data_IF_078935537993
#
_entry.id   IF_078935537993
#
_cell.length_a   1.000
_cell.length_b   1.000
_cell.length_c   1.000
_cell.angle_alpha   90.00
_cell.angle_beta   90.00
_cell.angle_gamma   90.00
#
_symmetry.space_group_name_H-M   'P 1'
#
loop_
_entity.id
_entity.type
_entity.pdbx_description
1 polymer ?
#
# COMPACT_ATOMS: atom_id res chain seq x y z
N UNK A 1 -17.59 8.22 16.78
CA UNK A 1 -16.57 7.74 18.04
C UNK A 1 -15.92 8.77 18.49
N UNK A 2 -15.66 9.86 17.83
CA UNK A 2 -14.80 11.11 18.27
C UNK A 2 -15.63 12.43 19.47
N UNK A 3 -17.41 11.95 18.93
CA UNK A 3 -18.00 12.75 19.74
C UNK A 3 -17.95 11.76 21.36
N UNK A 4 -17.67 10.77 21.08
CA UNK A 4 -17.90 9.86 21.90
C UNK A 4 -16.72 9.67 23.16
N UNK A 5 -15.56 11.11 22.28
CA UNK A 5 -14.58 10.78 23.64
C UNK A 5 -12.85 9.97 23.41
N UNK A 6 -13.28 9.45 21.89
CA UNK A 6 -12.31 8.93 21.08
C UNK A 6 -11.39 9.70 20.67
N UNK A 7 -10.02 9.83 20.68
CA UNK A 7 -8.96 10.25 20.12
C UNK A 7 -8.51 10.12 18.55
N UNK A 8 -9.37 10.87 17.79
CA UNK A 8 -9.32 10.28 15.97
C UNK A 8 -8.43 11.58 15.61
N UNK A 9 -7.00 10.76 14.43
CA UNK A 9 -6.32 11.68 13.88
C UNK A 9 -6.47 10.51 12.46
N UNK A 10 -6.58 11.42 11.59
CA UNK A 10 -6.84 11.33 10.31
C UNK A 10 -5.67 11.91 9.15
N UNK A 11 -5.10 11.32 8.67
CA UNK A 11 -4.17 11.96 7.22
C UNK A 11 -4.45 11.67 5.80
N UNK A 12 -4.97 12.71 4.75
CA UNK A 12 -5.40 12.46 3.56
C UNK A 12 -4.32 13.07 2.70
N UNK A 13 -3.98 12.23 1.45
CA UNK A 13 -3.70 13.19 0.54
C UNK A 13 -3.65 13.95 -0.43
N UNK A 14 -3.20 14.92 -0.42
CA UNK A 14 -3.68 16.40 -1.43
C UNK A 14 -4.45 15.55 -2.43
N UNK A 15 -3.70 15.11 -3.17
CA UNK A 15 -4.24 14.79 -4.50
C UNK A 15 -4.61 13.67 -4.47
N UNK A 16 -4.88 12.72 -3.87
CA UNK A 16 -5.71 11.32 -3.79
C UNK A 16 -7.02 12.07 -3.40
N UNK A 17 -7.26 12.76 -2.34
CA UNK A 17 -8.22 13.45 -1.45
C UNK A 17 -9.38 14.77 -2.11
N UNK A 18 -8.35 15.26 -3.42
CA UNK A 18 -9.06 16.50 -4.40
C UNK A 18 -10.44 16.59 -4.25
N UNK A 19 -11.24 15.36 -4.45
CA UNK A 19 -12.68 15.09 -4.61
C UNK A 19 -13.61 15.19 -3.19
N UNK A 20 -12.81 14.69 -2.32
CA UNK A 20 -13.61 14.70 -1.13
C UNK A 20 -14.45 16.17 -0.63
N UNK A 21 -15.70 15.77 -0.52
CA UNK A 21 -16.57 16.89 0.03
C UNK A 21 -15.63 17.65 0.96
N UNK A 22 -15.83 18.86 1.41
CA UNK A 22 -15.33 19.64 1.99
C UNK A 22 -16.46 20.20 3.01
N UNK A 23 -17.32 20.13 3.04
CA UNK A 23 -18.31 19.82 4.18
C UNK A 23 -18.07 18.76 5.07
N UNK A 24 -17.62 17.81 4.35
CA UNK A 24 -17.68 16.49 5.16
C UNK A 24 -16.47 15.90 5.85
N UNK A 25 -15.27 16.84 5.97
CA UNK A 25 -13.77 17.25 6.23
C UNK A 25 -14.34 18.43 7.74
N UNK A 26 -15.47 19.19 7.42
CA UNK A 26 -15.61 20.51 8.29
C UNK A 26 -16.55 19.24 9.30
N UNK A 27 -17.23 18.69 8.98
CA UNK A 27 -18.42 17.78 10.15
C UNK A 27 -17.19 16.78 10.84
N UNK A 28 -16.33 16.33 10.11
CA UNK A 28 -15.62 15.68 11.00
C UNK A 28 -14.85 16.47 12.13
N UNK A 29 -14.37 17.39 11.44
CA UNK A 29 -13.59 18.48 12.64
C UNK A 29 -14.53 19.04 13.67
N UNK A 30 -16.36 19.39 13.38
CA UNK A 30 -16.78 19.75 14.29
C UNK A 30 -16.93 18.50 15.58
N UNK A 31 -16.71 17.16 15.24
CA UNK A 31 -16.83 15.75 15.77
C UNK A 31 -15.85 15.71 16.25
N UNK A 32 -14.93 16.64 16.84
CA UNK A 32 -13.49 16.56 17.39
C UNK A 32 -12.59 15.52 16.43
N UNK A 33 -12.87 15.14 15.07
CA UNK A 33 -11.39 14.63 14.70
C UNK A 33 -10.33 15.61 14.13
N UNK A 34 -9.18 15.00 14.67
CA UNK A 34 -7.86 16.29 13.99
C UNK A 34 -7.47 15.61 12.45
N UNK A 35 -7.83 16.20 11.58
CA UNK A 35 -7.80 15.73 10.01
C UNK A 35 -6.82 16.63 9.30
N UNK A 36 -5.83 16.23 9.13
CA UNK A 36 -4.36 16.76 8.35
C UNK A 36 -4.60 16.26 6.77
N UNK A 37 -4.42 17.59 5.90
CA UNK A 37 -4.00 17.31 4.57
C UNK A 37 -2.43 17.06 4.29
N UNK A 38 -1.86 15.65 3.52
CA UNK A 38 -0.11 15.47 3.37
C UNK A 38 0.19 16.11 2.58
N UNK A 39 1.01 17.18 2.12
CA UNK A 39 1.76 17.63 1.45
C UNK A 39 0.76 18.33 0.60
N UNK A 40 -0.09 19.26 0.94
CA UNK A 40 -0.86 20.64 0.32
C UNK A 40 0.19 21.09 -0.88
N UNK A 41 -0.53 21.49 -2.74
CA UNK A 41 0.22 22.06 -3.30
C UNK A 41 0.78 23.85 -3.07
N UNK A 42 1.83 23.83 -2.58
CA UNK A 42 2.41 25.37 -2.89
C UNK A 42 2.77 26.23 -3.91
N UNK A 43 2.45 26.72 -4.55
CA UNK A 43 3.23 27.28 -5.62
C UNK A 43 4.67 27.62 -6.30
N UNK A 44 5.42 27.35 -4.53
CA UNK A 44 6.87 27.61 -4.37
C UNK A 44 7.45 26.10 -3.86
N UNK A 45 6.86 24.85 -4.17
CA UNK A 45 7.07 23.66 -3.72
C UNK A 45 6.83 22.34 -4.99
N UNK A 46 6.66 22.96 -6.08
CA UNK A 46 6.33 21.96 -7.14
C UNK A 46 6.80 20.62 -7.37
N UNK A 47 8.36 20.59 -7.11
CA UNK A 47 8.94 19.43 -6.75
C UNK A 47 8.37 18.43 -5.71
N UNK A 48 7.72 19.06 -4.96
CA UNK A 48 7.13 18.21 -4.01
C UNK A 48 5.68 16.94 -4.46
N UNK A 49 5.18 17.61 -6.22
CA UNK A 49 4.04 16.74 -6.48
C UNK A 49 4.22 15.33 -6.59
N UNK A 50 5.20 14.29 -6.48
CA UNK A 50 5.48 13.23 -6.40
C UNK A 50 5.73 12.68 -4.93
N UNK A 51 5.86 13.69 -3.86
CA UNK A 51 5.12 13.43 -2.57
C UNK A 51 4.34 13.18 -2.10
N UNK A 52 3.78 11.97 -2.39
CA UNK A 52 2.54 11.56 -1.80
C UNK A 52 2.38 10.72 -0.54
N UNK A 53 1.46 11.03 0.03
CA UNK A 53 0.48 9.59 0.93
C UNK A 53 -0.03 8.52 0.58
N UNK A 54 0.50 7.54 -0.05
CA UNK A 54 -0.37 6.80 -0.23
C UNK A 54 -0.44 5.36 0.57
N UNK A 55 -0.18 4.89 1.49
CA UNK A 55 -0.63 4.26 3.27
C UNK A 55 -2.46 4.32 3.40
N UNK A 56 -2.72 3.46 3.06
CA UNK A 56 -3.48 3.05 3.73
C UNK A 56 -3.65 1.78 4.62
N UNK A 57 -4.14 2.86 5.96
CA UNK A 57 -3.90 2.13 7.15
C UNK A 57 -4.59 2.82 8.70
N UNK A 58 -5.26 1.67 9.00
CA UNK A 58 -5.90 2.16 10.55
C UNK A 58 -5.45 1.60 11.53
N UNK A 59 -5.18 1.89 12.77
CA UNK A 59 -4.70 1.57 13.74
C UNK A 59 -5.06 1.92 15.04
N UNK A 60 -6.19 1.24 15.83
CA UNK A 60 -6.77 1.52 17.21
C UNK A 60 -6.50 1.03 18.31
N UNK A 61 -6.45 1.64 19.23
CA UNK A 61 -5.81 2.04 20.57
C UNK A 61 -3.94 1.59 20.88
N UNK A 62 -3.48 1.72 19.33
CA UNK A 62 -1.93 1.35 19.21
C UNK A 62 -1.83 -0.19 19.11
N UNK A 63 -2.84 -0.99 19.39
CA UNK A 63 -2.82 -2.57 19.41
C UNK A 63 -3.28 -3.44 18.41
N UNK A 64 -4.19 -2.62 17.50
CA UNK A 64 -4.71 -3.41 16.59
C UNK A 64 -4.28 -2.58 14.76
N UNK A 65 -3.69 -2.87 14.18
CA UNK A 65 -3.30 -2.26 12.41
C UNK A 65 -4.21 -3.19 11.15
N UNK A 66 -4.82 -2.23 10.65
CA UNK A 66 -5.17 -2.51 9.40
C UNK A 66 -4.49 -2.20 8.43
N UNK A 67 -3.85 -3.09 7.30
CA UNK A 67 -3.31 -2.31 6.52
C UNK A 67 -3.48 -3.34 5.07
N UNK A 68 -3.62 -2.42 3.89
CA UNK A 68 -3.81 -2.64 2.60
C UNK A 68 -3.71 -1.67 1.27
N UNK A 69 -4.33 -2.17 0.23
CA UNK A 69 -4.55 -1.26 -0.86
C UNK A 69 -5.96 -0.94 -0.96
N UNK A 70 -6.76 -0.98 -0.12
CA UNK A 70 -8.24 -0.37 -0.24
C UNK A 70 -8.23 0.93 0.31
N UNK A 71 -9.15 1.81 -0.23
CA UNK A 71 -9.68 3.24 0.64
C UNK A 71 -10.60 3.31 0.97
N UNK A 72 -10.44 4.58 1.26
CA UNK A 72 -12.52 5.49 1.70
C UNK A 72 -12.87 5.39 0.30
N UNK A 73 -13.81 4.91 -0.33
CA UNK A 73 -14.75 4.93 -1.69
C UNK A 73 -15.44 4.01 -1.67
N UNK A 74 -16.53 4.26 -2.74
CA UNK A 74 -17.93 3.19 -3.20
C UNK A 74 -17.46 2.11 -3.89
N UNK A 75 -16.29 2.04 -4.38
CA UNK A 75 -15.60 1.37 -5.22
C UNK A 75 -14.96 0.11 -5.18
N UNK A 76 -14.32 0.07 -3.28
CA UNK A 76 -14.00 -0.73 -2.27
C UNK A 76 -14.93 -1.44 -1.44
N UNK A 77 -15.96 -1.12 -1.75
CA UNK A 77 -16.99 -2.11 -1.06
C UNK A 77 -17.35 -3.07 -1.71
N UNK A 78 -17.89 -3.95 -0.26
CA UNK A 78 -18.39 -5.87 -0.90
C UNK A 78 -17.03 -6.51 -1.25
N UNK A 79 -16.81 -7.46 -2.01
CA UNK A 79 -15.43 -8.29 -2.23
C UNK A 79 -15.58 -8.08 -4.11
N UNK A 80 -15.45 -7.13 -4.22
CA UNK A 80 -15.32 -7.30 -6.04
C UNK A 80 -16.43 -8.25 -6.72
N UNK A 81 -17.89 -8.02 -5.82
CA UNK A 81 -19.04 -9.05 -6.11
C UNK A 81 -19.94 -8.05 -7.82
N UNK A 82 -19.58 -6.88 -7.47
CA UNK A 82 -20.07 -5.81 -8.91
C UNK A 82 -19.07 -5.43 -9.76
N UNK A 83 -19.02 -5.37 -10.83
CA UNK A 83 -18.43 -4.58 -11.99
C UNK A 83 -17.72 -3.31 -11.95
N UNK A 84 -18.12 -2.46 -10.43
CA UNK A 84 -17.62 -1.70 -10.52
C UNK A 84 -16.81 -1.45 -9.28
N UNK A 85 -17.16 -2.52 -8.46
CA UNK A 85 -16.33 -2.81 -6.99
C UNK A 85 -14.96 -3.47 -7.28
N UNK A 86 -14.01 -3.04 -6.96
CA UNK A 86 -12.58 -3.15 -7.03
C UNK A 86 -11.96 -4.41 -6.28
N UNK A 87 -11.18 -5.09 -6.56
CA UNK A 87 -10.51 -6.11 -6.05
C UNK A 87 -9.15 -5.96 -5.39
N UNK A 88 -9.22 -5.98 -4.03
CA UNK A 88 -8.48 -5.39 -3.13
C UNK A 88 -7.85 -6.57 -1.68
N UNK A 89 -6.92 -6.17 -1.28
CA UNK A 89 -6.32 -7.32 0.11
C UNK A 89 -6.20 -5.92 1.36
N UNK A 90 -7.33 -6.50 2.24
CA UNK A 90 -6.59 -5.69 3.68
C UNK A 90 -6.24 -6.70 4.35
N UNK A 91 -5.05 -6.37 5.51
CA UNK A 91 -4.99 -7.51 6.29
C UNK A 91 -4.46 -6.82 7.79
N UNK A 92 -5.32 -7.27 9.09
CA UNK A 92 -5.42 -6.85 10.07
C UNK A 92 -3.79 -7.53 10.95
N UNK A 93 -3.21 -6.81 12.03
CA UNK A 93 -2.26 -7.06 12.42
C UNK A 93 -2.69 -6.93 13.86
N UNK A 94 -2.04 -8.04 15.31
CA UNK A 94 -2.17 -7.87 16.15
C UNK A 94 -0.55 -7.41 16.78
N UNK A 95 -0.24 -7.82 17.89
CA UNK A 95 1.11 -7.92 18.48
C UNK A 95 2.02 -6.67 18.00
N UNK A 96 3.68 -7.05 18.36
CA UNK A 96 4.15 -5.88 18.15
C UNK A 96 4.61 -5.21 16.79
N UNK A 97 4.74 -5.69 16.08
CA UNK A 97 4.57 -4.85 14.67
C UNK A 97 3.08 -3.77 14.42
N UNK A 98 2.22 -3.46 15.09
CA UNK A 98 1.19 -2.53 15.27
C UNK A 98 2.34 -1.39 15.60
N UNK A 99 3.31 -1.47 16.41
CA UNK A 99 3.89 -0.58 16.90
C UNK A 99 4.58 0.72 15.13
N UNK A 100 5.45 -0.57 14.84
CA UNK A 100 5.66 -0.27 13.73
C UNK A 100 4.64 0.80 12.34
N UNK A 101 3.54 0.11 12.40
CA UNK A 101 2.97 0.47 11.80
C UNK A 101 2.27 2.24 12.35
N UNK A 102 1.86 1.67 13.75
CA UNK A 102 2.02 3.49 14.28
C UNK A 102 3.04 4.60 13.87
N UNK A 103 4.61 3.83 14.63
CA UNK A 103 5.67 4.97 13.59
C UNK A 103 5.28 5.23 12.32
N UNK A 104 5.18 4.20 10.91
CA UNK A 104 4.93 4.67 10.24
C UNK A 104 3.58 5.92 9.70
N UNK A 105 2.63 5.64 10.55
CA UNK A 105 1.68 6.93 10.57
C UNK A 105 2.44 8.65 11.16
N UNK A 106 3.17 8.04 12.03
CA UNK A 106 3.80 9.12 13.14
C UNK A 106 4.72 9.61 12.30
N UNK A 107 5.42 9.45 11.24
CA UNK A 107 6.23 9.83 10.05
C UNK A 107 5.52 11.00 9.16
N UNK A 108 4.52 10.70 8.81
CA UNK A 108 3.73 11.79 8.18
C UNK A 108 2.51 12.31 9.08
N UNK A 109 2.48 12.01 10.17
CA UNK A 109 1.62 13.31 10.91
C UNK A 109 2.70 13.95 11.34
N UNK A 110 3.80 14.06 12.16
CA UNK A 110 4.81 14.54 12.53
C UNK A 110 5.54 15.67 11.04
N UNK A 111 5.50 15.12 10.24
CA UNK A 111 6.02 16.00 8.94
C UNK A 111 4.77 17.08 8.74
N UNK A 112 3.11 16.86 9.08
CA UNK A 112 2.23 17.70 8.52
C UNK A 112 2.09 18.56 9.57
N UNK A 113 1.80 18.41 10.87
CA UNK A 113 1.74 19.74 12.05
C UNK A 113 2.29 19.73 13.01
N UNK A 114 3.88 19.17 12.76
CA UNK A 114 4.91 19.28 13.73
C UNK A 114 4.11 18.90 15.18
N UNK A 115 3.83 17.99 15.42
CA UNK A 115 3.31 17.40 17.00
C UNK A 115 3.90 15.85 16.65
N UNK A 116 4.29 15.40 17.93
CA UNK A 116 4.19 13.81 18.17
C UNK A 116 3.29 13.38 19.31
N UNK A 117 2.93 12.53 18.27
CA UNK A 117 2.13 11.52 19.55
C UNK A 117 2.46 10.68 20.22
N UNK A 118 2.52 10.62 21.17
CA UNK A 118 2.93 9.81 22.64
C UNK A 118 2.56 8.85 23.53
N UNK A 119 3.18 8.37 23.97
CA UNK A 119 2.60 7.92 25.41
C UNK A 119 1.72 6.57 24.94
N UNK A 120 0.88 5.97 26.38
CA UNK A 120 1.04 4.52 26.46
C UNK A 120 -0.98 4.74 25.51
N UNK A 121 -1.32 5.74 25.11
CA UNK A 121 -2.35 5.52 24.13
C UNK A 121 -2.37 5.30 22.74
N UNK A 122 -1.39 5.58 22.28
CA UNK A 122 -0.54 5.66 21.27
C UNK A 122 0.27 4.00 20.77
N UNK A 123 1.86 3.97 21.67
CA UNK A 123 2.39 3.19 22.12
C UNK A 123 2.11 2.36 23.18
N UNK A 124 1.19 1.21 23.55
CA UNK A 124 0.91 0.57 24.44
C UNK A 124 2.02 -0.55 24.71
N UNK A 125 1.99 -1.21 25.67
CA UNK A 125 3.16 -2.27 25.78
C UNK A 125 2.29 -3.52 25.11
N UNK A 126 2.85 -4.27 24.23
CA UNK A 126 2.34 -5.18 23.23
C UNK A 126 3.22 -6.54 23.40
N UNK A 127 2.11 -7.51 23.58
CA UNK A 127 2.90 -9.17 23.96
C UNK A 127 2.68 -9.56 21.95
N UNK A 128 3.27 -10.61 22.23
CA UNK A 128 3.13 -11.72 20.62
C UNK A 128 1.53 -12.18 20.76
N UNK A 129 1.16 -11.45 19.70
CA UNK A 129 -0.55 -12.24 19.57
C UNK A 129 -0.84 -13.52 18.78
N UNK A 130 1.06 -14.33 18.57
CA UNK A 130 0.70 -15.25 17.26
C UNK A 130 2.07 -15.47 16.95
N UNK A 131 2.33 -16.68 16.06
CA UNK A 131 3.54 -17.39 15.61
C UNK A 131 4.19 -16.65 14.45
N UNK A 132 3.21 -15.93 13.95
CA UNK A 132 4.15 -15.33 12.78
C UNK A 132 4.93 -14.45 13.15
N UNK A 133 6.07 -14.40 12.50
CA UNK A 133 7.24 -13.50 12.74
C UNK A 133 6.36 -11.77 11.44
N UNK A 134 6.34 -10.94 11.67
CA UNK A 134 5.93 -9.90 10.93
C UNK A 134 6.77 -8.40 10.91
N UNK A 135 7.05 -7.73 10.15
CA UNK A 135 7.53 -6.94 9.77
C UNK A 135 7.34 -5.57 8.97
N UNK A 136 7.04 -4.52 9.04
CA UNK A 136 6.48 -3.29 8.51
C UNK A 136 7.62 -2.53 7.72
N UNK A 137 8.00 -2.66 6.93
CA UNK A 137 8.63 -1.84 5.90
C UNK A 137 8.06 -0.25 5.90
N UNK A 138 8.58 0.34 5.66
CA UNK A 138 8.16 2.42 5.13
C UNK A 138 8.97 2.65 4.44
N UNK A 139 8.54 2.83 3.42
CA UNK A 139 9.44 3.51 2.10
C UNK A 139 8.91 5.05 1.84
N UNK A 140 9.40 5.85 1.46
CA UNK A 140 9.37 6.99 0.90
C UNK A 140 10.29 7.39 0.23
N UNK A 141 9.35 8.72 -0.46
CA UNK A 141 10.70 9.21 -1.81
C UNK A 141 12.07 9.82 -1.23
N UNK A 142 12.09 10.13 -0.12
CA UNK A 142 13.16 10.55 0.12
C UNK A 142 14.31 9.59 0.88
N UNK A 143 13.25 9.02 1.64
CA UNK A 143 13.89 8.29 2.80
C UNK A 143 13.87 6.83 3.00
N UNK A 144 14.67 5.52 2.22
CA UNK A 144 14.38 4.26 2.46
C UNK A 144 13.13 3.95 1.28
N UNK A 145 14.01 4.83 -0.12
CA UNK A 145 13.20 4.52 -1.02
C UNK A 145 13.39 3.27 -1.84
N UNK A 146 15.20 2.98 -1.76
CA UNK A 146 15.51 1.29 -2.07
C UNK A 146 15.11 0.19 -1.28
N UNK A 147 14.16 0.61 0.35
CA UNK A 147 13.93 -0.68 1.04
C UNK A 147 13.34 -1.64 0.65
N UNK A 148 11.85 -0.97 0.10
CA UNK A 148 10.84 -2.01 -0.40
C UNK A 148 11.60 -2.72 -1.74
N UNK A 149 12.63 -2.29 -2.10
CA UNK A 149 12.69 -2.52 -3.87
C UNK A 149 13.69 -3.51 -3.36
N UNK A 150 14.58 -3.34 -2.37
CA UNK A 150 15.59 -4.24 -2.25
C UNK A 150 14.87 -5.46 -1.70
N UNK A 151 13.99 -5.49 -0.88
CA UNK A 151 13.17 -6.49 0.03
C UNK A 151 12.86 -7.10 -1.63
N UNK A 152 11.91 -6.68 -2.39
CA UNK A 152 11.46 -7.40 -3.25
C UNK A 152 12.64 -8.26 -3.93
N UNK A 153 13.73 -7.77 -4.34
CA UNK A 153 14.71 -8.20 -4.64
C UNK A 153 15.55 -9.55 -4.08
N UNK A 154 15.60 -9.11 -2.94
CA UNK A 154 15.93 -10.60 -2.14
C UNK A 154 15.37 -11.44 -1.65
N UNK A 155 13.60 -11.30 -2.10
CA UNK A 155 12.38 -12.38 -1.80
C UNK A 155 13.06 -13.24 -2.97
N UNK A 156 12.88 -12.53 -4.51
CA UNK A 156 12.83 -12.91 -5.49
C UNK A 156 14.29 -13.99 -5.74
N UNK A 157 15.50 -13.34 -5.10
CA UNK A 157 16.54 -13.94 -5.23
C UNK A 157 16.67 -15.36 -4.60
N UNK A 158 15.96 -15.17 -3.58
CA UNK A 158 15.75 -16.19 -2.15
C UNK A 158 14.90 -17.59 -2.62
N UNK A 159 14.07 -17.24 -3.36
CA UNK A 159 13.40 -18.13 -4.26
C UNK A 159 13.65 -19.63 -4.11
N UNK A 160 12.73 -20.19 -3.50
CA UNK A 160 13.19 -21.93 -4.44
C UNK A 160 12.32 -22.88 -4.71
N UNK A 161 11.10 -22.32 -4.52
CA UNK A 161 10.19 -23.28 -5.41
C UNK A 161 8.53 -22.26 -6.23
N UNK A 162 8.61 -21.57 -5.67
CA UNK A 162 7.38 -20.19 -6.46
C UNK A 162 7.40 -19.05 -5.84
N UNK A 163 7.26 -18.38 -6.96
CA UNK A 163 6.38 -17.00 -6.48
C UNK A 163 5.45 -16.73 -7.05
N UNK A 164 4.30 -16.09 -6.82
CA UNK A 164 3.25 -15.17 -6.61
C UNK A 164 3.15 -13.89 -6.62
N UNK A 165 3.39 -13.21 -8.07
CA UNK A 165 2.85 -11.73 -7.27
C UNK A 165 1.77 -11.38 -8.13
N UNK A 166 1.15 -10.31 -7.50
CA UNK A 166 -0.11 -9.94 -7.32
C UNK A 166 0.19 -8.32 -7.88
N UNK A 167 -0.03 -7.21 -8.54
CA UNK A 167 0.20 -5.78 -8.84
C UNK A 167 -0.54 -4.73 -9.77
N UNK A 168 -0.78 -4.24 -9.28
CA UNK A 168 -2.23 -3.54 -10.16
C UNK A 168 -1.13 -2.49 -11.20
N UNK A 169 -0.11 -2.10 -10.92
CA UNK A 169 0.69 -1.26 -11.46
C UNK A 169 2.41 -2.36 -11.59
N UNK A 170 2.05 -2.39 -13.13
CA UNK A 170 3.60 -3.78 -13.05
C UNK A 170 4.17 -2.94 -14.33
N UNK A 171 5.38 -2.31 -14.09
CA UNK A 171 6.20 -1.72 -14.94
C UNK A 171 7.60 -1.93 -14.37
N UNK A 172 8.29 -3.69 -14.29
CA UNK A 172 9.53 -3.68 -13.44
C UNK A 172 10.63 -2.81 -14.23
N UNK A 173 11.18 -2.10 -12.97
CA UNK A 173 12.91 -1.83 -13.90
C UNK A 173 14.13 -3.49 -14.52
N UNK A 174 14.51 -3.12 -15.12
CA UNK A 174 15.39 -4.15 -15.79
C UNK A 174 16.15 -4.70 -15.05
N UNK A 175 16.59 -4.86 -13.78
CA UNK A 175 17.15 -5.70 -12.97
C UNK A 175 15.94 -6.52 -12.15
N UNK A 176 14.67 -5.76 -11.83
CA UNK A 176 13.94 -6.59 -11.25
C UNK A 176 13.05 -7.90 -12.19
N UNK A 177 13.46 -7.26 -13.47
CA UNK A 177 12.75 -7.82 -14.95
C UNK A 177 13.68 -9.30 -14.30
N UNK A 178 15.25 -8.98 -15.08
CA UNK A 178 16.33 -9.87 -14.57
C UNK A 178 16.20 -11.15 -13.51
N UNK A 179 16.17 -10.45 -12.31
CA UNK A 179 16.18 -11.34 -11.04
C UNK A 179 14.66 -12.35 -11.19
N UNK A 180 13.19 -12.34 -11.78
CA UNK A 180 12.55 -12.49 -12.17
C UNK A 180 12.64 -14.27 -12.57
N UNK A 181 13.63 -13.66 -14.24
CA UNK A 181 14.44 -14.21 -15.20
C UNK A 181 14.79 -15.70 -15.00
N UNK A 182 16.02 -14.98 -13.82
CA UNK A 182 17.06 -15.94 -13.24
C UNK A 182 16.29 -16.95 -12.32
N UNK A 183 15.29 -16.38 -11.67
CA UNK A 183 14.38 -17.15 -10.29
C UNK A 183 13.57 -18.52 -11.67
N UNK A 184 12.77 -18.23 -12.68
CA UNK A 184 12.30 -19.13 -13.65
C UNK A 184 13.61 -20.15 -14.22
N UNK A 185 14.68 -19.91 -14.77
CA UNK A 185 16.37 -20.68 -14.89
C UNK A 185 16.41 -21.27 -14.01
N UNK A 186 16.28 -20.90 -12.75
CA UNK A 186 16.51 -21.70 -11.24
C UNK A 186 15.53 -22.77 -11.18
N UNK A 187 14.48 -23.20 -11.46
CA UNK A 187 13.51 -23.64 -11.67
C UNK A 187 11.98 -23.41 -10.90
N UNK A 188 12.34 -22.22 -10.69
CA UNK A 188 11.43 -21.27 -9.36
C UNK A 188 9.71 -21.21 -10.50
N UNK A 189 8.71 -21.57 -10.04
CA UNK A 189 7.15 -21.41 -10.44
C UNK A 189 7.16 -20.16 -10.33
N UNK A 190 7.12 -19.50 -11.53
CA UNK A 190 7.02 -17.71 -11.35
C UNK A 190 5.37 -17.21 -12.02
N UNK A 191 4.14 -17.01 -11.49
CA UNK A 191 2.83 -16.51 -11.82
C UNK A 191 2.99 -15.05 -11.23
N UNK A 192 2.05 -14.47 -12.24
CA UNK A 192 1.82 -12.86 -11.90
C UNK A 192 0.81 -12.89 -12.45
N UNK A 193 -0.53 -12.31 -11.81
CA UNK A 193 -1.68 -11.92 -12.07
C UNK A 193 -1.97 -9.93 -12.09
N UNK A 194 -1.90 -9.88 -13.05
CA UNK A 194 -2.23 -8.34 -13.40
C UNK A 194 -3.58 -7.46 -13.74
N UNK A 195 -4.24 -6.58 -13.62
CA UNK A 195 -5.23 -5.86 -14.52
C UNK A 195 -5.81 -6.44 -15.72
N UNK A 196 -6.93 -6.86 -15.97
CA UNK A 196 -7.50 -7.27 -17.26
C UNK A 196 -7.74 -6.20 -17.97
N UNK A 197 -8.97 -6.21 -18.69
CA UNK A 197 -9.73 -5.20 -19.77
C UNK A 197 -10.13 -3.77 -18.59
N UNK A 198 -10.88 -4.24 -17.49
CA UNK A 198 -10.82 -3.17 -16.33
C UNK A 198 -9.64 -2.75 -15.75
N UNK A 199 -8.96 -1.54 -16.02
CA UNK A 199 -7.73 -0.99 -14.83
C UNK A 199 -8.62 0.53 -15.16
N UNK A 200 -7.82 1.38 -13.92
CA UNK A 200 -7.72 2.87 -13.86
C UNK A 200 -6.94 3.48 -14.87
N UNK A 201 -6.05 3.17 -15.65
CA UNK A 201 -4.95 3.36 -16.46
C UNK A 201 -4.11 2.54 -17.01
N UNK A 202 -4.80 3.07 -18.57
CA UNK A 202 -4.34 2.52 -19.60
C UNK A 202 -2.99 2.39 -20.45
N UNK A 203 -2.53 3.74 -19.78
CA UNK A 203 -1.09 3.69 -19.99
C UNK A 203 -0.45 2.86 -19.31
N UNK A 204 -0.59 2.71 -18.02
CA UNK A 204 0.60 1.69 -17.09
C UNK A 204 0.14 0.66 -18.00
N UNK A 205 -0.84 0.12 -17.91
CA UNK A 205 -1.19 -1.47 -19.26
C UNK A 205 -0.31 -1.60 -20.34
N UNK A 206 -0.45 -0.56 -20.70
CA UNK A 206 0.25 -0.61 -22.27
C UNK A 206 2.15 -0.73 -21.92
N UNK A 207 2.41 0.28 -20.93
CA UNK A 207 3.90 0.25 -20.73
C UNK A 207 4.29 -1.45 -19.82
N UNK A 208 3.07 -1.91 -18.90
CA UNK A 208 3.28 -3.28 -18.51
C UNK A 208 3.71 -4.10 -19.60
N UNK A 209 2.74 -4.15 -20.66
CA UNK A 209 3.06 -5.54 -21.88
C UNK A 209 4.35 -5.26 -22.46
N UNK A 210 4.35 -4.01 -22.53
CA UNK A 210 5.96 -3.62 -23.06
C UNK A 210 7.07 -4.60 -22.75
N UNK A 211 7.06 -4.94 -21.32
CA UNK A 211 8.20 -6.11 -20.73
C UNK A 211 7.89 -7.06 -20.30
N UNK A 212 6.76 -7.64 -20.86
CA UNK A 212 6.47 -9.13 -20.68
C UNK A 212 7.33 -10.28 -21.36
N UNK A 213 7.10 -9.89 -22.54
CA UNK A 213 8.29 -10.62 -23.95
C UNK A 213 9.52 -11.27 -23.47
N UNK A 214 10.73 -10.86 -22.25
CA UNK A 214 11.57 -11.50 -22.28
C UNK A 214 11.10 -12.36 -20.75
N UNK A 215 10.68 -12.01 -20.00
CA UNK A 215 9.59 -13.14 -18.74
C UNK A 215 8.95 -14.04 -19.51
N UNK A 216 7.98 -13.92 -20.43
CA UNK A 216 7.57 -15.04 -20.90
C UNK A 216 8.13 -15.93 -22.07
N UNK A 217 9.25 -15.45 -22.18
CA UNK A 217 10.31 -16.52 -22.59
C UNK A 217 11.32 -17.46 -21.95
N UNK A 218 11.27 -16.74 -20.50
CA UNK A 218 11.29 -17.74 -19.39
C UNK A 218 11.04 -18.34 -19.14
N UNK A 219 9.94 -18.28 -19.05
CA UNK A 219 8.48 -19.53 -18.56
C UNK A 219 7.82 -18.74 -17.40
N UNK A 220 7.84 -17.51 -17.47
CA UNK A 220 7.33 -16.76 -16.31
C UNK A 220 5.46 -16.75 -16.40
N UNK A 221 4.71 -17.24 -16.01
CA UNK A 221 2.91 -17.10 -16.50
C UNK A 221 2.67 -15.69 -16.17
N UNK A 222 1.49 -14.97 -16.97
CA UNK A 222 1.31 -13.89 -16.29
C UNK A 222 -0.04 -14.02 -17.15
N UNK A 223 -0.91 -13.76 -15.79
CA UNK A 223 -2.49 -13.88 -15.94
C UNK A 223 -3.35 -12.23 -15.91
N UNK A 224 -4.27 -11.67 -16.81
CA UNK A 224 -4.92 -10.50 -16.67
C UNK A 224 -6.23 -11.17 -16.05
N UNK A 225 -6.29 -10.47 -15.07
CA UNK A 225 -7.59 -10.81 -13.70
C UNK A 225 -8.83 -9.85 -14.79
N UNK A 226 -10.11 -10.67 -14.85
CA UNK A 226 -10.84 -10.13 -15.97
C UNK A 226 -12.44 -9.60 -15.09
N UNK A 227 -12.80 -9.87 -14.10
CA UNK A 227 -13.85 -9.63 -13.50
C UNK A 227 -14.12 -8.22 -12.81
N UNK A 228 -13.23 -7.59 -12.58
CA UNK A 228 -13.32 -6.14 -12.07
C UNK A 228 -12.10 -5.54 -12.37
N UNK A 229 -11.61 -4.31 -11.75
CA UNK A 229 -10.40 -3.91 -11.35
C UNK A 229 -9.50 -4.53 -10.66
N UNK A 230 -8.25 -4.91 -10.59
CA UNK A 230 -7.94 -5.56 -9.89
C UNK A 230 -6.86 -4.74 -9.18
N UNK A 231 -6.67 -4.40 -7.66
CA UNK A 231 -5.80 -3.19 -7.30
C UNK A 231 -5.03 -3.80 -5.50
N UNK A 232 -4.58 -5.26 -6.03
CA UNK A 232 -3.58 -5.94 -5.32
C UNK A 232 -2.39 -5.42 -5.16
N UNK A 233 -1.46 -5.58 -4.35
CA UNK A 233 0.05 -5.52 -4.24
C UNK A 233 0.52 -6.22 -3.39
N UNK A 234 0.72 -7.63 -3.79
CA UNK A 234 1.29 -9.06 -3.01
C UNK A 234 2.06 -9.36 -3.67
N UNK A 235 3.31 -9.83 -2.97
CA UNK A 235 3.94 -11.14 -3.68
C UNK A 235 4.33 -12.38 -2.21
N UNK A 236 3.88 -13.82 -2.49
CA UNK A 236 3.99 -14.61 -1.78
C UNK A 236 5.40 -15.41 -2.34
N UNK A 237 6.05 -15.54 -1.77
CA UNK A 237 7.36 -16.43 -2.03
C UNK A 237 7.16 -17.63 -1.38
N UNK A 238 7.52 -19.18 -1.80
CA UNK A 238 7.25 -20.68 -1.13
C UNK A 238 6.41 -20.71 -0.38
#
# INVERSE_FOLDING_TARGET
>A
KARGGVKVHVIIDWIGSRNINSALLDQMREAGVEVERYNPLVWYALTRLNHRDHRKMLIVDGRVGFIGGAGLADFWQGNADAPQHWRDAMFKLEGPAVAQMQAAFLDNWTKTNARVLDGDDYFPELRPAGDIPAQVFRSSPREGTEDIRLMYLLCIAAARKSIRLSASYYVPDDLTTQEFIEAAERGVKVEIILPGAKTDSGIVKHASRGKWGPLLKAGVKIYEYQPTMYHHKMMVVD
#
